data_IF_060300767871
#
_entry.id   IF_060300767871
#
_cell.length_a   1.000
_cell.length_b   1.000
_cell.length_c   1.000
_cell.angle_alpha   90.00
_cell.angle_beta   90.00
_cell.angle_gamma   90.00
#
_symmetry.space_group_name_H-M   'P 1'
#
loop_
_entity.id
_entity.type
_entity.pdbx_description
1 polymer ?
#
# COMPACT_ATOMS: atom_id res chain seq x y z
N UNK A 1 -17.58 -18.83 25.97
CA UNK A 1 -16.25 -18.60 24.70
C UNK A 1 -16.31 -17.13 24.29
N UNK A 2 -16.15 -16.43 25.04
CA UNK A 2 -16.36 -14.86 24.30
C UNK A 2 -15.44 -14.68 23.06
N UNK A 3 -16.32 -14.82 21.73
CA UNK A 3 -16.02 -14.85 20.67
C UNK A 3 -14.87 -13.21 20.80
N UNK A 4 -13.98 -13.62 20.54
CA UNK A 4 -12.74 -11.99 20.46
C UNK A 4 -13.85 -11.36 19.07
N UNK A 5 -14.19 -10.38 19.02
CA UNK A 5 -14.51 -9.46 17.89
C UNK A 5 -13.45 -9.14 17.34
N UNK A 6 -12.82 -9.76 16.34
CA UNK A 6 -11.56 -9.37 15.67
C UNK A 6 -11.72 -7.81 15.21
N UNK A 7 -11.66 -6.52 15.71
CA UNK A 7 -11.50 -5.50 15.43
C UNK A 7 -10.93 -5.64 13.89
N UNK A 8 -11.62 -4.84 12.69
CA UNK A 8 -11.19 -4.59 11.73
C UNK A 8 -9.87 -4.22 12.11
N UNK A 9 -8.51 -4.62 11.37
CA UNK A 9 -7.00 -3.79 11.55
C UNK A 9 -7.80 -3.15 10.08
N UNK A 10 -6.89 -1.97 10.53
CA UNK A 10 -6.96 -0.41 9.39
C UNK A 10 -5.46 0.44 9.51
N UNK A 11 -5.53 1.49 9.18
CA UNK A 11 -4.67 2.03 9.36
C UNK A 11 -4.68 3.43 10.16
N UNK A 12 -4.19 3.75 11.10
CA UNK A 12 -4.11 5.27 11.60
C UNK A 12 -3.75 5.95 10.42
N UNK A 13 -4.65 6.98 10.76
CA UNK A 13 -4.59 8.43 10.22
C UNK A 13 -3.20 9.43 11.06
N UNK A 14 -2.61 9.88 9.73
CA UNK A 14 -1.17 10.91 9.78
C UNK A 14 -2.38 12.08 9.06
N UNK A 15 -2.55 12.74 10.66
CA UNK A 15 -2.93 13.94 10.55
C UNK A 15 -1.82 15.39 10.38
N UNK A 16 -0.59 14.76 10.15
CA UNK A 16 0.73 15.53 10.20
C UNK A 16 0.82 15.69 8.22
N UNK A 17 0.77 14.05 8.13
CA UNK A 17 1.10 13.97 6.34
C UNK A 17 -0.53 13.88 5.79
N UNK A 18 -1.53 14.12 6.17
CA UNK A 18 -2.74 13.72 5.67
C UNK A 18 -3.17 12.42 4.57
N UNK A 19 -2.58 11.63 5.48
CA UNK A 19 -2.22 9.58 4.89
C UNK A 19 -4.10 9.11 4.13
N UNK A 20 -5.00 10.21 4.65
CA UNK A 20 -6.26 9.35 4.33
C UNK A 20 -6.69 8.53 3.09
N UNK A 21 -6.74 9.35 1.66
CA UNK A 21 -6.58 8.73 0.61
C UNK A 21 -6.04 7.05 0.64
N UNK A 22 -4.58 7.48 1.29
CA UNK A 22 -3.61 5.85 1.10
C UNK A 22 -4.11 5.20 2.28
N UNK A 23 -4.70 5.66 3.60
CA UNK A 23 -5.15 4.70 4.59
C UNK A 23 -6.26 3.96 4.09
N UNK A 24 -7.37 4.26 3.00
CA UNK A 24 -7.99 4.10 2.99
C UNK A 24 -8.22 3.06 1.60
N UNK A 25 -7.33 3.44 0.92
CA UNK A 25 -6.77 2.52 -0.17
C UNK A 25 -6.25 1.44 0.17
N UNK A 26 -5.33 1.56 0.76
CA UNK A 26 -3.99 0.14 1.62
C UNK A 26 -5.01 -0.44 2.49
N UNK A 27 -6.20 0.28 3.33
CA UNK A 27 -7.11 -1.24 4.17
C UNK A 27 -7.97 -2.10 3.39
N UNK A 28 -8.18 -1.24 1.73
CA UNK A 28 -8.92 -2.38 0.77
C UNK A 28 -7.89 -3.43 0.73
N UNK A 29 -6.88 -2.41 0.41
CA UNK A 29 -5.84 -4.00 -0.59
C UNK A 29 -5.55 -5.08 0.50
N UNK A 30 -4.92 -4.47 1.86
CA UNK A 30 -4.89 -5.49 3.40
C UNK A 30 -6.08 -6.49 3.34
N UNK A 31 -7.10 -5.89 2.75
CA UNK A 31 -8.51 -6.79 3.76
C UNK A 31 -9.02 -7.45 2.16
N UNK A 32 -8.35 -7.60 0.66
CA UNK A 32 -8.23 -8.33 -0.36
C UNK A 32 -7.46 -9.20 -0.22
N UNK A 33 -6.42 -8.43 0.62
CA UNK A 33 -4.89 -9.67 0.52
C UNK A 33 -5.20 -10.70 1.50
N UNK A 34 -5.80 -10.15 3.16
CA UNK A 34 -5.51 -10.90 4.04
C UNK A 34 -6.49 -12.22 4.02
N UNK A 35 -7.32 -12.19 3.11
CA UNK A 35 -8.22 -13.59 2.71
C UNK A 35 -7.93 -14.56 2.05
N UNK A 36 -6.57 -14.57 0.73
CA UNK A 36 -6.17 -15.59 1.11
C UNK A 36 -4.36 -15.10 0.63
N UNK A 37 -3.42 -15.21 1.39
CA UNK A 37 -2.29 -14.56 1.16
C UNK A 37 -1.84 -15.31 0.49
N UNK A 38 -1.53 -16.16 -0.02
CA UNK A 38 -0.48 -16.91 -1.81
C UNK A 38 -1.09 -16.45 -2.42
N UNK A 39 -2.31 -16.52 -2.81
CA UNK A 39 -2.94 -16.26 -4.07
C UNK A 39 -2.85 -14.23 -4.41
N UNK A 40 -2.95 -13.77 -3.60
CA UNK A 40 -3.36 -12.52 -3.05
C UNK A 40 -1.62 -11.45 -3.46
N UNK A 41 -0.43 -12.50 -2.80
CA UNK A 41 0.37 -11.75 -2.99
C UNK A 41 1.10 -12.34 -4.41
N UNK A 42 0.45 -13.55 -5.11
CA UNK A 42 1.43 -14.08 -6.24
C UNK A 42 0.19 -12.78 -7.68
N UNK A 43 -0.83 -12.39 -7.35
CA UNK A 43 -1.69 -11.59 -7.79
C UNK A 43 -1.31 -10.14 -8.19
N UNK A 44 -1.27 -9.45 -6.94
CA UNK A 44 -0.34 -8.61 -6.76
C UNK A 44 1.00 -7.85 -7.49
N UNK A 45 1.97 -9.28 -7.25
CA UNK A 45 3.07 -9.34 -8.05
C UNK A 45 2.82 -9.15 -8.95
N UNK A 46 1.84 -9.62 -9.97
CA UNK A 46 1.79 -9.87 -11.39
C UNK A 46 1.15 -8.50 -11.96
N UNK A 47 0.28 -7.28 -10.78
CA UNK A 47 -0.34 -6.35 -11.50
C UNK A 47 0.69 -5.66 -11.69
N UNK A 48 1.49 -4.88 -11.31
CA UNK A 48 2.15 -3.67 -11.15
C UNK A 48 3.72 -4.03 -10.24
N UNK A 49 4.41 -3.09 -10.50
CA UNK A 49 5.95 -2.42 -9.75
C UNK A 49 5.49 -2.35 -8.08
N UNK A 50 4.35 -1.17 -8.17
CA UNK A 50 4.06 -0.40 -7.02
C UNK A 50 3.45 -1.93 -6.08
N UNK A 51 2.56 -2.52 -6.66
CA UNK A 51 1.65 -3.90 -6.70
C UNK A 51 2.19 -4.99 -6.02
N UNK A 52 3.52 -5.10 -6.81
CA UNK A 52 4.61 -6.13 -6.31
C UNK A 52 5.19 -5.66 -4.78
N UNK A 53 5.64 -4.35 -4.81
CA UNK A 53 6.01 -3.69 -3.71
C UNK A 53 4.80 -3.78 -2.63
N UNK A 54 3.64 -3.65 -2.77
CA UNK A 54 2.90 -3.45 -1.53
C UNK A 54 2.77 -5.03 -1.24
N UNK A 55 3.02 -6.40 -2.14
CA UNK A 55 2.68 -7.42 -1.83
C UNK A 55 4.13 -8.16 -1.10
N UNK A 56 4.86 -7.45 -1.20
CA UNK A 56 6.26 -8.15 -0.49
C UNK A 56 6.44 -7.58 1.16
N UNK A 57 5.51 -6.15 1.13
CA UNK A 57 5.72 -5.28 2.16
C UNK A 57 4.77 -6.25 3.27
N UNK A 58 3.24 -6.60 2.56
CA UNK A 58 2.46 -7.03 3.51
C UNK A 58 2.65 -9.01 3.99
N UNK A 59 3.84 -9.11 3.33
CA UNK A 59 4.43 -10.74 3.42
C UNK A 59 5.23 -10.04 4.51
N UNK A 60 6.42 -9.12 4.52
CA UNK A 60 7.32 -8.88 6.11
C UNK A 60 6.10 -8.96 7.23
N UNK A 61 4.88 -7.81 6.86
CA UNK A 61 4.04 -7.59 7.95
C UNK A 61 3.28 -8.77 8.53
N UNK A 62 3.42 -9.97 8.06
CA UNK A 62 2.71 -11.04 8.39
C UNK A 62 4.01 -12.32 8.82
N UNK A 63 4.68 -12.00 8.99
CA UNK A 63 6.05 -12.36 9.72
C UNK A 63 6.39 -11.72 10.46
N UNK A 64 5.80 -10.39 10.84
CA UNK A 64 5.96 -9.66 12.03
C UNK A 64 7.46 -8.55 12.04
N UNK A 65 8.20 -8.49 10.64
CA UNK A 65 9.27 -7.78 10.09
C UNK A 65 8.85 -6.57 10.52
N UNK A 66 7.75 -5.82 10.25
CA UNK A 66 6.96 -4.40 10.35
C UNK A 66 5.99 -4.43 10.38
N UNK A 67 5.55 -3.08 10.78
CA UNK A 67 4.22 -2.68 11.49
C UNK A 67 3.53 -2.03 9.98
N UNK A 68 2.02 -2.49 10.05
CA UNK A 68 1.32 -2.06 8.79
C UNK A 68 1.00 -0.90 7.94
N UNK A 69 1.94 0.12 9.07
CA UNK A 69 2.02 1.46 8.72
C UNK A 69 3.36 1.77 7.67
N UNK A 70 4.10 0.86 8.42
CA UNK A 70 5.75 1.08 7.74
C UNK A 70 5.39 0.02 6.30
N UNK A 71 4.76 -0.74 6.12
CA UNK A 71 4.44 -1.34 4.80
C UNK A 71 3.75 -0.37 3.84
N UNK A 72 2.95 0.58 4.52
CA UNK A 72 1.77 1.65 3.84
C UNK A 72 3.06 2.74 3.73
N UNK A 73 3.32 3.00 4.67
CA UNK A 73 4.75 4.31 3.99
C UNK A 73 5.97 4.03 3.22
N UNK A 74 6.08 2.84 2.87
CA UNK A 74 7.66 2.30 2.06
C UNK A 74 6.81 2.38 1.08
N UNK A 75 5.64 1.98 0.38
CA UNK A 75 4.85 2.17 -0.89
C UNK A 75 4.24 3.89 -1.39
N UNK A 76 3.97 4.42 -0.23
CA UNK A 76 3.75 5.88 -0.24
C UNK A 76 5.14 6.89 -0.57
N UNK A 77 6.03 6.29 -0.45
CA UNK A 77 7.46 6.99 -0.07
C UNK A 77 7.65 6.91 -2.01
N UNK A 78 7.58 5.20 -2.03
CA UNK A 78 7.52 5.43 -3.85
C UNK A 78 6.84 6.00 -4.54
N UNK A 79 5.98 6.57 -3.96
CA UNK A 79 4.93 6.80 -5.02
C UNK A 79 5.21 8.59 -5.23
N UNK A 80 5.86 9.32 -3.85
CA UNK A 80 5.97 10.32 -3.81
C UNK A 80 7.20 11.05 -4.45
N UNK A 81 8.31 9.26 -4.68
CA UNK A 81 9.59 9.99 -5.21
C UNK A 81 8.80 9.41 -6.72
N UNK A 82 8.24 9.37 -7.11
CA UNK A 82 7.89 8.65 -8.51
C UNK A 82 6.99 10.16 -9.14
N UNK A 83 6.29 10.71 -8.29
CA UNK A 83 5.03 11.62 -8.54
C UNK A 83 5.30 13.04 -7.31
N UNK A 84 5.62 13.48 -7.03
CA UNK A 84 5.67 13.85 -5.79
C UNK A 84 4.49 15.02 -6.15
N UNK A 85 4.28 16.29 -7.06
CA UNK A 85 3.28 16.74 -7.33
C UNK A 85 1.82 16.12 -7.23
N UNK A 86 1.53 14.77 -7.60
CA UNK A 86 0.19 14.10 -7.01
C UNK A 86 0.34 13.34 -5.84
N UNK A 87 1.46 12.97 -5.49
CA UNK A 87 1.60 12.49 -3.84
C UNK A 87 2.17 13.22 -2.92
N UNK A 88 1.47 14.39 -3.16
CA UNK A 88 2.86 14.62 -1.85
C UNK A 88 2.61 14.80 -0.09
N UNK A 89 3.93 15.32 0.44
CA UNK A 89 3.47 14.82 1.77
C UNK A 89 3.44 15.83 2.74
N UNK A 90 2.54 16.15 3.81
CA UNK A 90 2.14 17.59 4.51
C UNK A 90 0.22 17.10 4.24
N UNK A 91 0.10 18.41 4.43
CA UNK A 91 -1.32 18.54 4.60
C UNK A 91 -2.33 18.66 3.13
N UNK A 92 -1.64 18.64 2.02
CA UNK A 92 -2.08 18.52 0.73
C UNK A 92 -2.98 17.40 0.30
N UNK A 93 -3.70 17.04 0.22
CA UNK A 93 -4.75 16.13 -0.09
C UNK A 93 -4.21 15.18 -0.89
N UNK A 94 -4.34 13.91 -1.57
CA UNK A 94 -3.85 12.91 -2.67
C UNK A 94 -5.43 13.17 -3.16
N UNK A 95 -5.74 12.59 -4.37
CA UNK A 95 -6.68 12.02 -4.98
C UNK A 95 -6.56 10.41 -4.73
N UNK A 96 -7.68 9.51 -4.03
CA UNK A 96 -7.50 8.14 -4.66
C UNK A 96 -7.94 7.74 -5.86
N UNK A 97 -8.64 8.15 -6.50
CA UNK A 97 -8.93 7.72 -8.10
C UNK A 97 -7.55 7.61 -8.55
N UNK A 98 -6.32 8.67 -8.76
CA UNK A 98 -5.01 8.86 -9.31
C UNK A 98 -4.13 7.60 -8.67
N UNK A 99 -4.80 7.54 -7.02
CA UNK A 99 -3.86 6.77 -6.25
C UNK A 99 -4.14 5.18 -6.90
N UNK A 100 -5.10 4.84 -7.37
CA UNK A 100 -5.39 3.36 -7.23
C UNK A 100 -5.12 3.28 -8.66
N UNK A 101 -5.45 4.10 -9.98
CA UNK A 101 -4.98 3.78 -11.11
C UNK A 101 -3.57 3.85 -11.39
N UNK A 102 -2.70 4.59 -10.50
CA UNK A 102 -1.77 4.59 -10.26
C UNK A 102 -0.79 3.09 -10.13
N UNK A 103 -1.46 2.37 -8.11
CA UNK A 103 -1.17 1.30 -8.30
C UNK A 103 -0.87 0.76 -8.99
N UNK A 104 -2.35 0.25 -10.20
CA UNK A 104 -2.46 -0.57 -11.29
C UNK A 104 -1.72 -0.51 -12.43
N UNK A 105 -0.94 0.47 -12.69
CA UNK A 105 -0.30 1.11 -14.01
C UNK A 105 0.34 0.05 -14.18
N UNK A 106 0.79 -0.59 -15.60
CA UNK A 106 1.43 -1.71 -15.73
C UNK A 106 2.73 -0.83 -16.84
N UNK A 107 3.41 -0.31 -16.58
CA UNK A 107 4.12 -0.01 -17.79
C UNK A 107 4.94 -0.74 -18.49
N UNK A 108 4.85 -0.57 -19.62
CA UNK A 108 5.27 -1.72 -20.74
C UNK A 108 7.06 -1.72 -21.30
N UNK A 109 7.50 -0.48 -20.68
CA UNK A 109 8.24 0.08 -21.80
C UNK A 109 10.03 0.59 -20.44
N UNK A 110 9.78 0.36 -18.90
CA UNK A 110 11.39 0.57 -18.37
C UNK A 110 10.85 -0.45 -16.97
N UNK A 111 12.35 -1.34 -17.47
CA UNK A 111 12.58 -2.35 -15.88
C UNK A 111 12.29 -1.22 -14.21
N UNK A 112 11.49 -2.10 -14.15
CA UNK A 112 11.17 -1.12 -12.60
C UNK A 112 12.79 -0.97 -12.09
N UNK A 113 11.96 0.16 -11.88
CA UNK A 113 12.67 1.51 -11.10
C UNK A 113 12.49 0.61 -9.82
N UNK A 114 13.78 0.42 -9.15
CA UNK A 114 13.49 -0.35 -7.78
C UNK A 114 13.67 1.07 -6.61
N UNK A 115 12.35 0.93 -6.64
CA UNK A 115 11.79 1.34 -5.36
C UNK A 115 12.60 0.41 -3.97
N UNK A 116 13.62 0.50 -4.12
CA UNK A 116 14.23 -0.20 -3.11
C UNK A 116 15.08 0.68 -1.67
N UNK A 117 14.30 0.94 -1.10
CA UNK A 117 14.57 1.33 0.31
C UNK A 117 15.61 0.54 0.67
#
# INVERSE_FOLDING_TARGET
MVDREELPIGLIWDAIDHSCAFDATFTIFFNIWKEYLVKWSDKFRQLSGLMSVLALMLEDYSRGILTLEQAHDTVRTCLHGQAPEYFPYGTVGTSSVKLITTMFYVDRTHAVGHCVC
#
